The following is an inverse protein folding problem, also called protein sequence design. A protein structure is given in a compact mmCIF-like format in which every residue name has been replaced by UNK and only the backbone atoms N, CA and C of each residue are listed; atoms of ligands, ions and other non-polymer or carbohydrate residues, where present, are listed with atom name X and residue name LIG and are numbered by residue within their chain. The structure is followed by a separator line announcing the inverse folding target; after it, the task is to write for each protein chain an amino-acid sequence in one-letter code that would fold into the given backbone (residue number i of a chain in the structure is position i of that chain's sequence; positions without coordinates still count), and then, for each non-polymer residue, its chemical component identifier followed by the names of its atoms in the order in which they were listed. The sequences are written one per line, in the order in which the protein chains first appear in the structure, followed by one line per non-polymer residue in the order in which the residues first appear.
data_IF_199781347562
#
_entry.id   IF_199781347562
#
_cell.length_a   1.000
_cell.length_b   1.000
_cell.length_c   1.000
_cell.angle_alpha   90.00
_cell.angle_beta   90.00
_cell.angle_gamma   90.00
#
_symmetry.space_group_name_H-M   'P 1'
#
loop_
_entity.id
_entity.type
_entity.pdbx_description
1 polymer ?
#
# COMPACT_ATOMS: atom_id res chain seq x y z
N UNK A 1 -15.49 -0.93 9.15
CA UNK A 1 -15.20 -1.22 8.27
C UNK A 1 -14.71 0.42 7.60
N UNK A 2 -13.20 0.60 7.92
CA UNK A 2 -13.38 1.86 7.49
C UNK A 2 -11.93 1.63 6.16
N UNK A 3 -11.90 2.91 5.03
CA UNK A 3 -11.04 3.05 4.30
C UNK A 3 -9.84 2.38 4.35
N UNK A 4 -9.06 1.45 3.79
CA UNK A 4 -7.43 0.72 4.21
C UNK A 4 -7.98 -0.46 4.58
N UNK A 5 -9.17 -1.18 5.16
CA UNK A 5 -9.20 -2.50 5.71
C UNK A 5 -8.70 -3.44 4.76
N UNK A 6 -8.35 -4.65 4.94
CA UNK A 6 -8.24 -5.47 3.72
C UNK A 6 -8.60 -6.56 4.40
N UNK A 7 -9.41 -7.59 3.31
CA UNK A 7 -10.58 -8.64 4.02
C UNK A 7 -10.49 -9.85 2.32
N UNK A 8 -10.87 -10.67 2.43
CA UNK A 8 -10.02 -12.16 1.85
C UNK A 8 -11.81 -12.20 1.63
N UNK A 9 -12.14 -12.73 0.36
CA UNK A 9 -13.29 -13.52 -0.27
C UNK A 9 -13.02 -14.69 -0.57
N UNK A 10 -13.92 -15.58 0.67
CA UNK A 10 -13.80 -17.03 0.35
C UNK A 10 -15.19 -17.55 0.59
N UNK A 11 -15.54 -19.27 0.06
CA UNK A 11 -15.76 -19.51 0.53
C UNK A 11 -16.29 -20.06 2.05
N UNK A 12 -18.01 -19.69 2.72
CA UNK A 12 -18.16 -20.04 3.67
C UNK A 12 -18.08 -21.79 3.82
N UNK A 13 -18.85 -22.08 5.14
CA UNK A 13 -18.99 -23.39 5.18
C UNK A 13 -20.04 -24.42 4.61
N UNK A 14 -21.11 -23.60 4.16
CA UNK A 14 -21.78 -23.96 2.51
C UNK A 14 -21.91 -23.57 1.85
N UNK A 15 -20.52 -23.09 1.43
CA UNK A 15 -20.09 -22.76 -0.08
C UNK A 15 -20.82 -21.60 -0.49
N UNK A 16 -21.18 -21.02 0.41
CA UNK A 16 -21.62 -19.48 -0.73
C UNK A 16 -20.24 -18.53 -0.08
N UNK A 17 -19.98 -17.42 -1.38
CA UNK A 17 -18.90 -16.86 -1.37
C UNK A 17 -19.40 -15.66 -0.54
N UNK A 18 -18.48 -15.70 0.84
CA UNK A 18 -18.44 -13.92 1.64
C UNK A 18 -16.79 -13.29 1.97
N UNK A 19 -17.40 -12.23 2.47
CA UNK A 19 -16.25 -11.22 2.66
C UNK A 19 -15.94 -11.55 4.08
N UNK A 20 -14.40 -12.11 4.48
CA UNK A 20 -13.90 -12.46 5.92
C UNK A 20 -13.07 -11.56 6.09
N UNK A 21 -12.87 -10.20 7.42
CA UNK A 21 -12.22 -9.46 7.92
C UNK A 21 -11.31 -9.81 9.14
N UNK A 22 -10.13 -10.10 9.38
CA UNK A 22 -9.90 -10.10 10.42
C UNK A 22 -9.62 -8.27 11.84
N UNK A 23 -10.56 -8.56 11.95
CA UNK A 23 -10.34 -7.25 13.51
C UNK A 23 -10.38 -7.35 14.55
N UNK A 24 -9.50 -7.08 15.18
CA UNK A 24 -9.08 -7.77 16.81
C UNK A 24 -8.88 -9.17 16.97
N UNK A 25 -8.04 -9.39 16.26
CA UNK A 25 -8.09 -11.14 15.84
C UNK A 25 -9.30 -12.04 15.66
N UNK A 26 -10.77 -11.07 15.42
CA UNK A 26 -11.71 -12.01 15.83
C UNK A 26 -12.21 -11.87 13.74
N UNK A 27 -12.42 -12.95 13.24
CA UNK A 27 -12.95 -13.46 11.46
C UNK A 27 -14.38 -13.05 12.24
N UNK A 28 -14.45 -11.32 10.85
CA UNK A 28 -15.96 -10.87 10.71
C UNK A 28 -16.64 -11.76 9.45
N UNK A 29 -17.64 -11.96 9.36
CA UNK A 29 -18.05 -12.90 7.56
C UNK A 29 -19.08 -11.56 7.44
N UNK A 30 -18.87 -11.08 6.68
CA UNK A 30 -19.90 -10.07 5.27
C UNK A 30 -20.59 -10.58 4.27
N UNK A 31 -21.73 -10.43 4.19
CA UNK A 31 -22.57 -11.09 2.95
C UNK A 31 -22.31 -9.56 1.84
N UNK A 32 -21.76 -10.47 0.43
CA UNK A 32 -20.77 -9.54 -0.45
C UNK A 32 -21.43 -8.03 -1.08
N UNK A 33 -23.55 -8.34 -0.66
CA UNK A 33 -23.98 -7.10 -0.92
C UNK A 33 -23.90 -6.08 -0.26
N UNK A 34 -23.20 -6.39 1.21
CA UNK A 34 -23.11 -5.43 2.05
C UNK A 34 -21.64 -4.56 1.86
N UNK A 35 -21.37 -5.45 1.05
CA UNK A 35 -20.21 -4.83 1.03
C UNK A 35 -19.75 -3.15 0.54
N UNK A 36 -18.90 -2.04 1.11
CA UNK A 36 -19.27 -1.01 0.38
C UNK A 36 -18.24 -0.95 -0.76
N UNK A 37 -18.25 0.25 -1.62
CA UNK A 37 -17.28 0.25 -2.90
C UNK A 37 -15.83 -0.27 -2.37
N UNK A 38 -15.46 -1.33 -3.01
CA UNK A 38 -14.57 -2.16 -2.66
C UNK A 38 -13.10 -2.22 -4.37
N UNK A 39 -12.14 -2.66 -4.18
CA UNK A 39 -11.13 -3.21 -5.10
C UNK A 39 -10.17 -4.15 -4.94
N UNK A 40 -10.06 -4.91 -6.00
CA UNK A 40 -9.10 -5.86 -5.34
C UNK A 40 -7.88 -5.29 -4.94
N UNK A 41 -7.17 -6.27 -3.84
CA UNK A 41 -6.13 -6.04 -2.92
C UNK A 41 -4.68 -6.61 -3.27
N UNK A 42 -4.38 -7.32 -4.90
CA UNK A 42 -3.36 -8.29 -4.62
C UNK A 42 -2.00 -7.31 -4.63
N UNK A 43 -2.33 -6.53 -5.20
CA UNK A 43 -1.43 -5.36 -5.28
C UNK A 43 -1.74 -4.01 -5.12
N UNK A 44 -1.41 -3.03 -4.09
CA UNK A 44 -1.57 -1.68 -3.62
C UNK A 44 -0.62 -0.59 -4.08
N UNK A 45 -0.96 0.67 -4.64
CA UNK A 45 -0.91 2.15 -4.35
C UNK A 45 0.19 1.85 -2.89
N UNK A 46 1.72 2.79 -3.03
CA UNK A 46 2.24 2.86 -1.61
C UNK A 46 1.89 4.29 -0.87
N UNK A 47 0.28 4.49 -1.36
CA UNK A 47 0.03 4.89 -0.40
C UNK A 47 -1.75 4.90 0.00
N UNK A 48 -2.09 3.89 -0.85
CA UNK A 48 -2.45 3.06 0.29
C UNK A 48 -2.31 1.89 1.19
N UNK A 49 -1.13 1.73 1.25
CA UNK A 49 -0.48 1.11 2.00
C UNK A 49 -0.48 1.49 3.58
N UNK A 50 -0.19 3.01 3.45
CA UNK A 50 0.07 3.87 4.53
C UNK A 50 -0.22 3.66 5.94
N UNK A 51 0.44 3.18 7.14
CA UNK A 51 -0.32 2.97 8.66
C UNK A 51 -0.18 1.29 8.24
N UNK A 52 -0.38 0.62 7.31
CA UNK A 52 -0.05 -1.10 7.46
C UNK A 52 1.32 -1.19 7.37
N UNK A 53 2.35 -2.65 7.58
CA UNK A 53 3.21 -3.34 7.76
C UNK A 53 3.24 -4.61 6.98
N UNK A 54 3.97 -4.94 6.84
CA UNK A 54 3.92 -6.66 6.21
C UNK A 54 5.17 -6.94 6.30
N UNK A 55 5.24 -8.63 6.60
CA UNK A 55 6.75 -9.51 7.21
C UNK A 55 7.45 -9.22 5.79
N UNK A 56 7.20 -9.42 4.59
CA UNK A 56 7.82 -9.26 3.51
C UNK A 56 7.22 -8.49 2.37
N UNK A 57 7.43 -7.53 1.96
CA UNK A 57 7.22 -6.11 0.55
C UNK A 57 7.78 -6.34 -0.67
N UNK A 58 7.27 -6.61 -1.43
CA UNK A 58 7.75 -6.68 -2.90
C UNK A 58 7.27 -5.32 -3.57
N UNK A 59 8.23 -4.36 -3.91
CA UNK A 59 7.84 -3.11 -4.32
C UNK A 59 8.42 -2.60 -6.33
N UNK A 60 7.41 -2.66 -6.80
CA UNK A 60 7.09 -2.41 -8.38
C UNK A 60 7.36 -0.82 -8.39
N UNK A 61 8.37 -0.40 -8.67
CA UNK A 61 8.91 1.09 -10.00
C UNK A 61 8.53 0.78 -10.82
N UNK A 62 7.96 1.70 -11.82
CA UNK A 62 7.91 2.08 -13.24
C UNK A 62 9.41 2.03 -13.75
N UNK A 63 9.36 1.82 -15.41
CA UNK A 63 10.34 1.97 -15.68
C UNK A 63 10.93 3.37 -16.48
N UNK A 64 10.15 3.46 -16.17
CA UNK A 64 10.13 4.93 -17.20
C UNK A 64 10.38 6.26 -16.00
N UNK A 65 11.12 7.00 -15.73
CA UNK A 65 11.19 7.99 -15.16
C UNK A 65 10.07 9.00 -14.78
N UNK A 66 9.10 9.28 -13.74
CA UNK A 66 7.90 9.64 -13.29
C UNK A 66 7.66 10.56 -12.21
N UNK A 67 7.16 12.16 -12.43
CA UNK A 67 7.27 12.80 -11.61
C UNK A 67 6.92 12.15 -10.09
N UNK A 68 6.21 11.03 -9.78
CA UNK A 68 6.03 10.39 -8.51
C UNK A 68 6.97 9.95 -7.69
N UNK A 69 7.64 9.32 -8.57
CA UNK A 69 9.50 8.87 -7.93
C UNK A 69 10.02 10.08 -7.64
N UNK A 70 10.45 9.93 -6.27
CA UNK A 70 11.07 10.46 -5.11
C UNK A 70 11.40 9.87 -4.09
N UNK A 71 12.23 9.89 -2.99
CA UNK A 71 12.90 9.24 -2.12
C UNK A 71 11.69 9.47 -0.90
N UNK A 72 11.12 9.80 -0.91
CA UNK A 72 9.86 9.81 0.29
C UNK A 72 8.89 8.76 -0.64
N UNK A 73 8.73 8.35 -1.41
CA UNK A 73 7.49 7.58 -1.74
C UNK A 73 8.12 6.26 -1.80
N UNK A 74 9.89 6.16 -1.81
CA UNK A 74 10.38 5.21 -1.69
C UNK A 74 10.92 4.60 -0.48
N UNK A 75 10.87 5.43 0.35
CA UNK A 75 11.46 5.59 1.59
C UNK A 75 10.10 4.65 2.05
N UNK A 76 8.73 5.65 2.14
CA UNK A 76 7.48 4.95 2.49
C UNK A 76 7.32 3.35 2.42
N UNK A 77 7.67 2.97 0.92
CA UNK A 77 7.34 1.57 0.43
C UNK A 77 8.45 0.52 1.28
N UNK A 78 9.63 0.95 1.60
CA UNK A 78 10.74 0.56 1.96
C UNK A 78 10.22 0.31 3.63
N UNK A 79 10.04 1.42 4.82
CA UNK A 79 9.32 1.20 5.56
C UNK A 79 8.11 0.36 6.01
N UNK A 80 7.34 0.25 4.73
CA UNK A 80 6.11 -1.05 5.25
C UNK A 80 6.66 -1.90 5.30
N UNK A 81 7.70 -2.75 4.94
CA UNK A 81 8.43 -4.33 5.44
C UNK A 81 8.79 -4.19 6.91
N UNK A 82 8.50 -5.19 7.01
CA UNK A 82 9.08 -5.40 8.82
C UNK A 82 10.45 -6.24 8.56
N UNK A 83 10.56 -7.31 7.56
CA UNK A 83 11.84 -8.29 7.85
C UNK A 83 12.72 -8.08 6.22
N UNK A 84 11.63 -8.43 4.98
CA UNK A 84 12.39 -8.70 3.70
C UNK A 84 11.68 -7.68 2.89
N UNK A 85 12.17 -7.12 1.89
CA UNK A 85 12.03 -6.03 0.56
C UNK A 85 12.47 -6.76 -0.57
N UNK A 86 12.12 -6.85 -1.46
CA UNK A 86 12.33 -7.06 -2.94
C UNK A 86 11.67 -6.07 -4.09
N UNK A 87 12.47 -5.57 -4.52
CA UNK A 87 12.56 -4.60 -5.36
C UNK A 87 12.55 -4.56 -7.27
N UNK A 88 11.86 -4.64 -7.33
CA UNK A 88 11.93 -4.42 -9.22
C UNK A 88 11.84 -3.07 -9.66
N UNK A 89 13.15 -2.99 -10.59
CA UNK A 89 13.84 -1.89 -10.88
C UNK A 89 14.86 -1.79 -11.81
N UNK A 90 14.58 -0.55 -12.79
CA UNK A 90 15.80 -0.45 -13.07
C UNK A 90 16.70 0.10 -11.95
N UNK A 91 18.15 -0.03 -12.26
CA UNK A 91 19.02 0.69 -11.00
C UNK A 91 18.99 2.20 -12.00
N UNK A 92 19.17 3.00 -13.10
CA UNK A 92 19.42 3.76 -13.10
C UNK A 92 17.86 4.74 -12.59
N UNK A 93 16.89 4.05 -12.21
CA UNK A 93 15.69 4.79 -11.52
C UNK A 93 15.50 4.69 -10.28
N UNK A 94 15.89 4.20 -9.61
CA UNK A 94 16.48 4.22 -7.99
C UNK A 94 17.33 4.88 -7.77
N UNK A 95 18.62 4.98 -8.23
CA UNK A 95 19.37 6.10 -8.43
C UNK A 95 18.91 7.29 -8.54
N UNK A 96 17.98 7.73 -9.85
CA UNK A 96 17.26 9.15 -9.87
C UNK A 96 16.43 9.30 -9.00
N UNK A 97 15.59 8.17 -8.01
CA UNK A 97 14.76 8.35 -7.12
C UNK A 97 14.86 8.67 -5.93
N UNK A 98 16.33 7.97 -5.46
CA UNK A 98 16.80 8.31 -4.09
C UNK A 98 17.40 9.66 -4.09
N UNK A 99 17.78 10.71 -5.40
CA UNK A 99 18.41 11.54 -5.75
C UNK A 99 16.93 13.25 -5.97
N UNK A 100 16.00 12.42 -5.94
CA UNK A 100 14.69 13.05 -6.19
C UNK A 100 14.08 13.63 -4.77
N UNK A 101 14.14 14.92 -4.19
CA UNK A 101 13.27 15.19 -3.49
C UNK A 101 12.49 16.08 -3.77
N UNK A 102 11.07 15.22 -3.01
CA UNK A 102 10.07 16.03 -3.15
C UNK A 102 9.79 17.63 -2.47
N UNK A 103 10.05 18.62 -2.78
CA UNK A 103 9.67 19.97 -2.43
C UNK A 103 8.71 20.41 -2.22
N UNK A 104 8.13 21.02 -1.36
CA UNK A 104 6.71 21.12 -0.97
C UNK A 104 6.87 23.02 -0.22
N UNK A 105 6.72 23.74 -1.62
CA UNK A 105 6.29 25.47 -1.31
C UNK A 105 4.91 24.90 -0.71
N UNK A 106 5.38 24.86 1.21
CA UNK A 106 4.68 25.99 1.73
C UNK A 106 4.76 27.32 2.18
N UNK A 107 4.04 28.41 2.94
CA UNK A 107 4.37 29.42 3.40
C UNK A 107 4.87 29.42 4.98
N UNK A 108 4.43 28.12 5.54
CA UNK A 108 5.41 27.83 6.94
C UNK A 108 6.90 28.16 6.73
N UNK A 109 7.76 27.84 5.96
CA UNK A 109 8.96 27.59 6.19
C UNK A 109 9.12 29.17 6.09
N UNK A 110 8.88 30.50 5.91
CA UNK A 110 9.06 31.94 5.52
C UNK A 110 8.37 32.58 6.94
N UNK A 111 7.33 31.76 7.89
CA UNK A 111 6.81 32.21 9.22
C UNK A 111 7.68 31.99 10.28
N UNK A 112 8.49 31.89 10.00
CA UNK A 112 10.10 31.41 11.45
C UNK A 112 11.10 32.36 11.17
#
# INVERSE_FOLDING_TARGET
MFNGDTGLILKDETGQLRACFLIDKVLCWVDLIRLPAHETAFAITIHKSQGSEFEHVCVVLPQEDRAILNRELLYTAITRAKKHISLFCNEAIVCKTVMTQHERETGLAGLF
#
